data_IF_500843159598
#
_entry.id   IF_500843159598
#
_cell.length_a   1.000
_cell.length_b   1.000
_cell.length_c   1.000
_cell.angle_alpha   90.00
_cell.angle_beta   90.00
_cell.angle_gamma   90.00
#
_symmetry.space_group_name_H-M   'P 1'
#
loop_
_entity.id
_entity.type
_entity.pdbx_description
1 polymer ?
#
# COMPACT_ATOMS: atom_id res chain seq x y z
N UNK A 1 -4.56 0.30 7.78
CA UNK A 1 -4.78 -0.20 6.96
C UNK A 1 -5.00 -1.65 6.23
N UNK A 2 -6.32 -1.42 6.67
CA UNK A 2 -6.45 -3.46 5.87
C UNK A 2 -7.65 -3.48 5.44
N UNK A 3 -7.26 -4.08 3.98
CA UNK A 3 -8.84 -4.11 2.81
C UNK A 3 -8.82 -2.92 2.04
N UNK A 4 -7.64 -2.15 2.08
CA UNK A 4 -7.88 -1.04 1.03
C UNK A 4 -7.41 -1.62 -0.20
N UNK A 5 -7.91 -0.42 -1.04
CA UNK A 5 -6.99 -1.04 -2.80
C UNK A 5 -6.41 0.10 -3.16
N UNK A 6 -5.41 0.19 -4.08
CA UNK A 6 -4.82 1.18 -4.94
C UNK A 6 -5.93 1.19 -6.38
N UNK A 7 -6.48 2.28 -6.28
CA UNK A 7 -6.99 2.78 -7.61
C UNK A 7 -5.97 3.49 -8.55
N UNK A 8 -5.62 2.93 -9.64
CA UNK A 8 -5.35 3.67 -10.50
C UNK A 8 -5.90 3.57 -12.06
N UNK A 9 -6.12 4.90 -12.30
CA UNK A 9 -6.97 5.15 -13.83
C UNK A 9 -6.04 5.87 -14.23
N UNK A 10 -5.45 6.16 -15.91
CA UNK A 10 -4.86 6.55 -16.88
C UNK A 10 -5.79 6.81 -18.30
N UNK A 11 -5.39 7.74 -18.77
CA UNK A 11 -5.82 8.14 -20.33
C UNK A 11 -4.35 8.67 -21.03
N UNK A 12 -4.62 9.08 -22.00
CA UNK A 12 -3.31 9.26 -23.04
C UNK A 12 -3.22 10.55 -22.20
N UNK A 13 -3.31 11.66 -21.60
CA UNK A 13 -2.80 12.88 -20.94
C UNK A 13 -2.21 12.72 -19.14
N UNK A 14 -3.02 11.82 -18.81
CA UNK A 14 -2.81 11.73 -17.71
C UNK A 14 -2.97 10.58 -16.61
N UNK A 15 -2.61 10.49 -15.38
CA UNK A 15 -2.50 9.22 -14.83
C UNK A 15 -3.12 9.82 -13.37
N UNK A 16 -3.56 8.88 -12.56
CA UNK A 16 -4.22 9.30 -11.53
C UNK A 16 -4.10 8.36 -10.71
N UNK A 17 -3.70 8.30 -9.25
CA UNK A 17 -3.78 6.90 -8.34
C UNK A 17 -4.08 7.69 -6.81
N UNK A 18 -4.90 6.69 -6.42
CA UNK A 18 -6.00 7.16 -4.86
C UNK A 18 -5.44 6.05 -4.32
N UNK A 19 -5.72 5.90 -2.61
CA UNK A 19 -6.16 4.88 -1.96
C UNK A 19 -7.72 4.76 -1.79
N UNK A 20 -8.46 3.68 -1.68
CA UNK A 20 -9.86 3.63 -1.85
C UNK A 20 -10.21 2.50 -0.32
N UNK A 21 -11.85 2.46 -0.20
CA UNK A 21 -12.20 1.34 0.62
C UNK A 21 -11.79 1.18 1.82
N UNK A 22 -11.72 2.56 2.89
CA UNK A 22 -10.84 2.51 4.50
C UNK A 22 -11.91 1.89 5.66
N UNK A 23 -13.28 1.03 4.78
CA UNK A 23 -13.83 0.68 5.93
C UNK A 23 -13.83 -0.72 6.70
N UNK A 24 -12.37 -1.04 6.68
CA UNK A 24 -11.80 -1.88 7.34
C UNK A 24 -10.24 -1.09 8.30
N UNK A 25 -10.17 0.50 7.97
CA UNK A 25 -8.97 0.99 8.30
C UNK A 25 -9.12 1.30 9.59
N UNK A 26 -8.71 1.12 11.02
CA UNK A 26 -8.63 1.52 12.17
C UNK A 26 -7.62 1.90 12.75
N UNK A 27 -7.80 2.97 13.79
CA UNK A 27 -6.82 3.42 14.67
C UNK A 27 -5.93 2.48 15.67
N UNK A 28 -4.39 2.57 15.11
CA UNK A 28 -4.02 1.90 16.17
C UNK A 28 -4.10 2.76 17.92
N UNK A 29 -3.59 1.79 18.95
CA UNK A 29 -3.74 2.19 20.34
C UNK A 29 -3.02 3.06 20.62
N UNK A 30 -2.70 4.43 21.33
CA UNK A 30 -2.41 5.35 21.37
C UNK A 30 -0.62 4.99 21.71
N UNK A 31 0.07 6.20 21.14
CA UNK A 31 1.56 6.02 21.29
C UNK A 31 2.00 4.60 20.49
N UNK A 32 1.41 3.88 19.76
CA UNK A 32 2.11 2.89 18.57
C UNK A 32 1.96 3.65 17.33
N UNK A 33 2.79 3.43 17.10
CA UNK A 33 3.34 3.48 15.32
C UNK A 33 3.94 2.06 14.93
N UNK A 34 3.18 2.31 13.35
CA UNK A 34 3.59 0.93 12.71
C UNK A 34 4.41 1.54 11.15
N UNK A 35 4.91 0.19 11.08
CA UNK A 35 6.21 0.92 10.06
C UNK A 35 4.99 0.39 8.49
N UNK A 36 4.15 -0.35 8.79
CA UNK A 36 3.68 -0.82 7.36
C UNK A 36 4.39 -1.62 6.42
N UNK A 37 5.56 -2.34 7.17
CA UNK A 37 6.64 -2.97 5.82
C UNK A 37 6.58 -4.10 7.07
N UNK A 38 7.08 -4.20 8.14
CA UNK A 38 7.23 -5.80 8.93
C UNK A 38 6.69 -6.79 8.45
N UNK A 39 6.60 -7.69 8.68
CA UNK A 39 5.72 -8.73 9.07
C UNK A 39 4.66 -8.57 10.07
N UNK A 40 3.56 -8.89 9.76
CA UNK A 40 2.42 -8.87 10.33
C UNK A 40 2.52 -9.91 11.52
N UNK A 41 2.56 -9.80 12.78
CA UNK A 41 2.49 -11.04 14.15
C UNK A 41 1.17 -10.34 14.69
N UNK A 42 0.70 -11.66 15.36
CA UNK A 42 -0.18 -11.08 16.62
C UNK A 42 -0.05 -9.96 17.74
N UNK A 43 -0.62 -9.13 17.34
CA UNK A 43 -0.75 -7.94 18.19
C UNK A 43 0.56 -7.04 17.88
N UNK A 44 0.87 -7.30 16.81
CA UNK A 44 1.95 -6.23 16.64
C UNK A 44 1.23 -4.70 15.32
N UNK A 45 0.30 -5.24 15.35
CA UNK A 45 -1.46 -4.89 14.02
C UNK A 45 -0.49 -4.07 12.70
N UNK A 46 0.82 -4.67 12.28
CA UNK A 46 1.28 -4.59 11.07
C UNK A 46 0.11 -5.46 9.48
N UNK A 47 -0.04 -4.24 8.39
CA UNK A 47 -0.32 -5.23 7.70
C UNK A 47 0.23 -5.49 6.43
N UNK A 48 1.47 -4.38 6.41
CA UNK A 48 2.22 -4.61 4.96
C UNK A 48 1.99 -4.11 3.85
N UNK A 49 0.93 -2.51 4.21
CA UNK A 49 0.79 -1.85 3.17
C UNK A 49 2.20 -1.40 2.42
N UNK A 50 3.24 -0.80 2.54
CA UNK A 50 4.25 -0.03 1.92
C UNK A 50 4.81 -1.14 1.98
N UNK A 51 4.87 -2.20 2.58
CA UNK A 51 5.41 -3.49 1.54
C UNK A 51 5.33 -3.80 0.44
N UNK A 52 3.74 -4.12 0.25
CA UNK A 52 2.96 -3.95 -0.95
C UNK A 52 3.13 -2.77 -2.20
N UNK A 53 3.40 -1.98 -1.98
CA UNK A 53 3.47 -0.76 -2.47
C UNK A 53 4.83 -0.78 -2.88
N UNK A 54 6.36 -1.03 -2.24
CA UNK A 54 7.70 -1.08 -2.63
C UNK A 54 7.35 -2.16 -3.64
N UNK A 55 6.74 -3.78 -3.24
CA UNK A 55 6.84 -4.31 -4.36
C UNK A 55 6.44 -3.86 -5.45
N UNK A 56 5.21 -3.56 -5.42
CA UNK A 56 4.39 -2.73 -6.77
C UNK A 56 5.46 -1.79 -7.59
N UNK A 57 5.99 -0.67 -7.14
CA UNK A 57 7.19 0.04 -7.79
C UNK A 57 7.76 -0.73 -8.26
N UNK A 58 8.69 -1.91 -7.75
CA UNK A 58 9.96 -2.49 -8.36
C UNK A 58 9.50 -3.32 -9.45
N UNK A 59 8.14 -4.14 -9.46
CA UNK A 59 7.51 -4.62 -10.18
C UNK A 59 7.15 -3.48 -11.61
N UNK A 60 6.80 -2.44 -11.49
CA UNK A 60 6.58 -1.62 -12.64
C UNK A 60 8.16 -0.93 -13.35
N UNK A 61 9.07 -0.61 -12.30
CA UNK A 61 10.59 -0.23 -12.74
C UNK A 61 10.78 -1.77 -13.37
N UNK A 62 11.21 -2.53 -13.24
CA UNK A 62 11.56 -3.97 -13.62
C UNK A 62 10.47 -4.26 -15.14
N UNK A 63 9.50 -3.75 -15.50
CA UNK A 63 9.11 -3.47 -16.51
C UNK A 63 9.38 -2.44 -18.07
N UNK A 64 9.80 -1.39 -16.94
CA UNK A 64 10.37 0.06 -17.78
C UNK A 64 11.34 -0.16 -18.14
N UNK A 65 12.49 -1.57 -17.38
CA UNK A 65 14.17 -1.62 -17.97
C UNK A 65 14.17 -2.32 -18.63
N UNK A 66 12.89 -3.68 -19.20
CA UNK A 66 12.92 -4.44 -19.89
C UNK A 66 12.63 -4.27 -21.48
N UNK A 67 12.25 -2.57 -21.53
CA UNK A 67 11.37 -2.34 -22.76
C UNK A 67 13.12 -1.67 -23.79
#
# INVERSE_FOLDING_TARGET
VIGSSIFMIYDEEKVGVWLIDFAKTYRVPDGQRLTHRRPWEQGNHEEGFLLGLDNLITTIEEIQTSA
#
